data_IF_526954056770
#
_entry.id   IF_526954056770
#
_cell.length_a   1.000
_cell.length_b   1.000
_cell.length_c   1.000
_cell.angle_alpha   90.00
_cell.angle_beta   90.00
_cell.angle_gamma   90.00
#
_symmetry.space_group_name_H-M   'P 1'
#
loop_
_entity.id
_entity.type
_entity.pdbx_description
1 polymer ?
#
# COMPACT_ATOMS: atom_id res chain seq x y z
N UNK A 1 -1.44 -11.99 19.74
CA UNK A 1 -3.05 -11.99 20.36
C UNK A 1 -2.77 -12.47 21.73
N UNK A 2 -2.35 -13.33 22.25
CA UNK A 2 -2.20 -13.56 23.93
C UNK A 2 -1.76 -12.23 24.87
N UNK A 3 -0.92 -11.57 24.09
CA UNK A 3 -0.80 -10.62 24.87
C UNK A 3 -1.73 -9.45 25.39
N UNK A 4 -2.84 -9.37 23.95
CA UNK A 4 -4.01 -8.32 24.10
C UNK A 4 -4.81 -9.37 25.35
N UNK A 5 -5.14 -10.66 25.20
CA UNK A 5 -6.13 -11.25 25.94
C UNK A 5 -6.12 -11.31 27.95
N UNK A 6 -4.38 -11.15 27.77
CA UNK A 6 -4.24 -10.74 29.36
C UNK A 6 -4.74 -9.70 29.64
N UNK A 7 -4.51 -8.19 28.64
CA UNK A 7 -4.83 -7.24 29.22
C UNK A 7 -6.42 -6.55 29.53
N UNK A 8 -6.60 -7.82 29.52
CA UNK A 8 -8.97 -7.45 29.23
C UNK A 8 -8.96 -6.11 28.65
N UNK A 9 -8.65 -6.04 27.37
CA UNK A 9 -8.60 -4.55 26.29
C UNK A 9 -10.35 -3.95 26.50
N UNK A 10 -10.41 -3.05 26.80
CA UNK A 10 -10.85 -1.53 26.92
C UNK A 10 -11.79 -1.63 25.93
N UNK A 11 -10.76 -1.30 24.60
CA UNK A 11 -11.00 -1.48 23.10
C UNK A 11 -9.78 -2.14 22.45
N UNK A 12 -10.38 -2.62 21.40
CA UNK A 12 -9.67 -3.19 20.35
C UNK A 12 -9.97 -2.63 18.77
N UNK A 13 -8.30 -2.29 18.42
CA UNK A 13 -8.50 -1.50 16.98
C UNK A 13 -7.91 -3.17 16.21
N UNK A 14 -8.26 -3.67 15.09
CA UNK A 14 -8.01 -4.73 14.66
C UNK A 14 -7.56 -4.59 13.00
N UNK A 15 -6.46 -4.58 12.39
CA UNK A 15 -5.98 -4.19 11.04
C UNK A 15 -4.75 -5.05 10.50
N UNK A 16 -5.51 -6.04 9.83
CA UNK A 16 -5.10 -7.21 9.17
C UNK A 16 -5.25 -7.61 8.02
N UNK A 17 -4.52 -8.17 6.95
CA UNK A 17 -4.77 -8.14 5.98
C UNK A 17 -3.91 -7.01 4.93
N UNK A 18 -3.11 -6.22 5.17
CA UNK A 18 -2.04 -5.68 4.50
C UNK A 18 -0.65 -6.43 4.00
N UNK A 19 -0.33 -7.48 5.09
CA UNK A 19 0.91 -7.91 4.42
C UNK A 19 0.68 -9.31 3.63
N UNK A 20 -0.59 -9.50 3.38
CA UNK A 20 -0.99 -11.06 3.11
C UNK A 20 -1.29 -10.60 1.07
N UNK A 21 -1.12 -9.49 0.75
CA UNK A 21 -0.91 -8.89 -0.89
C UNK A 21 0.75 -8.42 -1.00
N UNK A 22 1.23 -7.69 -0.17
CA UNK A 22 2.51 -6.86 -0.11
C UNK A 22 3.53 -7.42 -1.27
N UNK A 23 3.52 -9.03 -0.76
CA UNK A 23 4.73 -9.79 -1.42
C UNK A 23 4.64 -9.41 -3.27
N UNK A 24 3.58 -9.15 -3.94
CA UNK A 24 3.19 -8.60 -5.04
C UNK A 24 4.21 -7.42 -5.56
N UNK A 25 4.47 -6.90 -4.48
CA UNK A 25 5.48 -5.45 -4.96
C UNK A 25 6.62 -5.64 -5.63
N UNK A 26 6.92 -7.23 -5.38
CA UNK A 26 8.07 -7.84 -5.95
C UNK A 26 7.80 -8.48 -7.75
N UNK A 27 6.33 -7.72 -8.28
CA UNK A 27 6.08 -8.02 -9.84
C UNK A 27 5.44 -9.95 -9.84
N UNK A 28 5.08 -10.09 -8.86
CA UNK A 28 4.37 -11.55 -8.95
C UNK A 28 3.09 -11.97 -8.32
N UNK A 29 2.32 -12.11 -8.60
CA UNK A 29 1.51 -12.93 -8.55
C UNK A 29 0.63 -13.89 -8.69
N UNK A 30 1.20 -14.67 -7.70
CA UNK A 30 1.13 -15.73 -7.42
C UNK A 30 0.44 -16.12 -5.94
N UNK A 31 -0.59 -17.03 -5.96
CA UNK A 31 -1.92 -17.74 -4.57
C UNK A 31 -1.33 -19.02 -4.80
N UNK A 32 -1.22 -19.57 -3.11
CA UNK A 32 -0.79 -18.94 -2.09
C UNK A 32 0.75 -18.35 -2.01
N UNK A 33 1.86 -18.65 -2.95
CA UNK A 33 3.10 -18.03 -2.39
C UNK A 33 3.87 -17.11 -2.25
N UNK A 34 2.75 -16.01 -2.77
CA UNK A 34 2.90 -14.26 -2.67
C UNK A 34 1.82 -13.76 -2.57
N UNK A 35 0.51 -13.98 -3.12
CA UNK A 35 -0.73 -13.45 -2.06
C UNK A 35 -1.20 -14.53 -2.01
N UNK A 36 -1.69 -13.85 -0.35
CA UNK A 36 -2.72 -15.22 0.60
C UNK A 36 -4.04 -15.63 -0.28
N UNK A 37 -4.34 -16.59 -0.41
CA UNK A 37 -6.06 -16.99 -0.55
C UNK A 37 -6.68 -16.39 0.41
N UNK A 38 -7.41 -15.41 -0.50
CA UNK A 38 -8.65 -14.95 0.33
C UNK A 38 -9.56 -15.76 1.30
N UNK A 39 -9.66 -17.19 1.08
CA UNK A 39 -10.39 -18.40 1.69
C UNK A 39 -9.40 -18.76 3.18
N UNK A 40 -8.10 -18.98 3.15
CA UNK A 40 -7.17 -18.55 4.13
C UNK A 40 -7.62 -17.50 4.87
N UNK A 41 -7.35 -16.57 4.40
CA UNK A 41 -7.26 -15.14 5.43
C UNK A 41 -8.86 -15.48 6.20
N UNK A 42 -9.56 -15.41 5.21
CA UNK A 42 -10.87 -15.44 6.13
C UNK A 42 -11.25 -16.59 7.56
N UNK A 43 -10.48 -17.82 7.30
CA UNK A 43 -10.13 -18.93 8.28
C UNK A 43 -9.75 -18.12 9.53
N UNK A 44 -8.44 -17.55 9.28
CA UNK A 44 -7.30 -17.00 10.36
C UNK A 44 -8.10 -15.86 10.38
N UNK A 45 -8.67 -14.84 9.97
CA UNK A 45 -9.43 -13.72 10.77
C UNK A 45 -10.28 -13.98 11.26
N UNK A 46 -11.20 -14.74 10.91
CA UNK A 46 -12.26 -15.56 11.78
C UNK A 46 -11.60 -16.40 13.37
N UNK A 47 -10.59 -16.73 13.42
CA UNK A 47 -10.10 -17.27 14.51
C UNK A 47 -9.79 -15.49 15.53
N UNK A 48 -9.22 -14.66 14.79
CA UNK A 48 -8.64 -13.81 14.75
C UNK A 48 -10.03 -12.86 15.98
N UNK A 49 -11.29 -12.58 14.97
CA UNK A 49 -12.19 -12.23 15.48
C UNK A 49 -13.03 -12.83 16.28
N UNK A 50 -12.92 -14.01 16.95
CA UNK A 50 -13.61 -15.01 18.04
C UNK A 50 -12.79 -14.38 19.10
N UNK A 51 -11.00 -14.36 18.83
CA UNK A 51 -10.12 -14.33 20.30
C UNK A 51 -11.02 -12.83 21.03
N UNK A 52 -10.92 -11.69 19.38
CA UNK A 52 -11.36 -10.32 20.70
C UNK A 52 -12.74 -10.47 20.98
N UNK A 53 -13.59 -11.51 20.21
CA UNK A 53 -14.90 -11.19 21.11
C UNK A 53 -14.95 -12.21 22.74
N UNK A 54 -14.51 -13.34 22.62
CA UNK A 54 -13.70 -13.61 23.77
C UNK A 54 -12.84 -12.87 24.91
N UNK A 55 -12.57 -11.71 24.44
CA UNK A 55 -12.07 -10.71 25.71
C UNK A 55 -12.95 -9.92 26.17
N UNK A 56 -13.93 -9.80 25.56
CA UNK A 56 -15.11 -8.83 25.52
C UNK A 56 -14.59 -7.12 25.61
N UNK A 57 -14.47 -6.44 24.99
CA UNK A 57 -13.94 -5.18 24.87
C UNK A 57 -15.47 -4.45 24.57
N UNK A 58 -15.82 -3.17 25.74
CA UNK A 58 -16.51 -2.18 25.37
C UNK A 58 -16.66 -1.75 24.01
N UNK A 59 -15.97 -1.54 22.98
CA UNK A 59 -15.47 -1.31 21.38
C UNK A 59 -14.69 -1.82 20.66
N UNK A 60 -14.39 -2.00 19.62
CA UNK A 60 -13.93 -2.33 18.79
C UNK A 60 -14.08 -1.68 17.04
N UNK A 61 -12.75 -1.64 16.65
CA UNK A 61 -12.93 -1.29 15.10
C UNK A 61 -12.57 -2.34 14.41
N UNK A 62 -13.26 -2.90 13.02
CA UNK A 62 -12.06 -3.42 12.09
C UNK A 62 -12.02 -2.70 10.94
N UNK A 63 -10.43 -3.08 10.51
CA UNK A 63 -9.78 -1.96 8.97
C UNK A 63 -10.21 -2.96 7.74
N UNK A 64 -10.91 -2.11 7.38
CA UNK A 64 -10.44 -2.48 5.86
C UNK A 64 -9.19 -2.36 4.78
N UNK A 65 -9.11 -3.27 3.97
CA UNK A 65 -8.05 -3.01 3.02
C UNK A 65 -7.96 -1.91 2.05
N UNK A 66 -6.96 -0.79 1.34
CA UNK A 66 -6.62 -0.39 0.16
C UNK A 66 -7.81 -1.23 -0.77
N UNK A 67 -8.79 -0.37 -1.63
CA UNK A 67 -9.46 -0.82 -2.67
C UNK A 67 -8.59 -1.11 -4.67
N UNK A 68 -7.62 -0.04 -3.89
CA UNK A 68 -6.84 -0.18 -5.22
C UNK A 68 -5.26 -0.42 -5.15
N UNK A 69 -4.30 -1.13 -5.26
CA UNK A 69 -2.97 -1.47 -5.01
C UNK A 69 -2.16 -0.47 -5.55
N UNK A 70 -2.69 -0.33 -6.92
CA UNK A 70 -1.97 0.88 -7.74
C UNK A 70 -2.17 2.32 -7.44
N UNK A 71 -2.44 2.24 -6.21
CA UNK A 71 -2.91 4.11 -5.90
C UNK A 71 -1.43 4.46 -4.85
N UNK A 72 -0.74 2.91 -4.41
CA UNK A 72 0.03 3.04 -3.55
C UNK A 72 1.47 3.83 -3.79
N UNK A 73 1.69 4.62 -3.61
CA UNK A 73 3.00 5.41 -4.34
C UNK A 73 4.30 4.93 -4.34
N UNK A 74 4.35 3.81 -3.48
CA UNK A 74 5.87 3.18 -3.84
C UNK A 74 5.30 2.71 -5.66
N UNK A 75 4.38 2.56 -6.21
CA UNK A 75 4.36 2.32 -7.68
C UNK A 75 3.84 3.31 -8.81
N UNK A 76 4.81 3.41 -9.64
CA UNK A 76 4.42 4.33 -10.88
C UNK A 76 4.27 3.48 -12.19
N UNK A 77 3.38 3.91 -12.41
CA UNK A 77 3.16 3.39 -14.09
C UNK A 77 4.57 3.87 -15.06
N UNK A 78 5.18 2.82 -16.17
CA UNK A 78 5.92 3.09 -16.81
C UNK A 78 5.90 4.51 -17.27
N UNK A 79 4.57 4.86 -17.79
CA UNK A 79 4.55 6.39 -18.82
C UNK A 79 4.64 7.33 -17.81
N UNK A 80 4.60 7.10 -16.36
CA UNK A 80 5.14 8.33 -15.48
C UNK A 80 6.52 8.27 -15.36
N UNK A 81 7.35 7.27 -15.38
CA UNK A 81 8.18 6.87 -15.51
C UNK A 81 9.01 7.84 -16.78
N UNK A 82 8.49 7.46 -17.70
CA UNK A 82 9.20 7.89 -19.21
C UNK A 82 8.73 8.82 -19.00
N UNK A 83 7.64 9.73 -18.54
CA UNK A 83 7.47 11.52 -18.81
C UNK A 83 8.59 12.16 -18.22
N UNK A 84 9.67 11.59 -17.02
CA UNK A 84 10.34 12.23 -16.19
C UNK A 84 11.82 11.65 -16.70
N UNK A 85 11.88 10.82 -17.77
CA UNK A 85 13.30 10.20 -18.44
C UNK A 85 14.50 11.12 -18.35
N UNK A 86 14.03 12.37 -18.97
CA UNK A 86 15.18 13.48 -19.14
C UNK A 86 16.17 13.77 -17.57
N UNK A 87 14.99 13.80 -16.46
CA UNK A 87 15.70 14.12 -15.51
C UNK A 87 16.32 12.80 -14.83
N UNK A 88 15.57 11.73 -15.21
CA UNK A 88 16.55 10.54 -15.17
C UNK A 88 17.84 10.01 -15.32
N UNK A 89 17.68 10.32 -16.83
CA UNK A 89 19.01 10.39 -17.71
C UNK A 89 20.24 11.70 -16.99
N UNK A 90 19.83 12.66 -17.53
CA UNK A 90 21.02 13.96 -16.73
C UNK A 90 21.33 13.85 -15.53
N UNK A 91 20.09 13.29 -14.52
CA UNK A 91 20.60 13.53 -13.33
C UNK A 91 20.87 12.39 -12.63
N UNK A 92 20.58 11.07 -13.17
CA UNK A 92 20.98 9.83 -12.11
C UNK A 92 21.44 8.34 -13.26
N UNK A 93 21.74 9.25 -14.71
CA UNK A 93 22.71 8.17 -15.41
C UNK A 93 21.88 7.23 -15.77
N UNK A 94 20.17 6.90 -15.83
CA UNK A 94 19.46 5.96 -15.89
C UNK A 94 18.65 6.15 -17.44
N UNK A 95 18.60 5.06 -18.12
CA UNK A 95 18.51 5.44 -19.62
C UNK A 95 17.09 4.65 -19.62
N UNK A 96 15.68 5.33 -19.47
CA UNK A 96 14.23 4.67 -19.32
C UNK A 96 13.80 4.01 -21.02
N UNK A 97 13.71 2.95 -21.13
CA UNK A 97 13.44 2.11 -22.17
C UNK A 97 12.37 2.51 -22.70
N UNK A 98 12.22 2.98 -23.94
CA UNK A 98 10.91 2.90 -25.11
C UNK A 98 9.76 1.74 -24.60
N UNK A 99 9.82 0.88 -24.28
CA UNK A 99 8.55 0.15 -23.18
C UNK A 99 8.32 0.59 -22.56
N UNK A 100 8.59 1.71 -21.95
CA UNK A 100 7.95 2.27 -20.34
C UNK A 100 6.86 3.67 -21.49
N UNK A 101 7.26 4.08 -22.77
CA UNK A 101 6.19 5.12 -23.26
C UNK A 101 4.62 4.45 -23.34
N UNK A 102 4.01 4.95 -22.54
CA UNK A 102 2.39 4.68 -22.64
C UNK A 102 2.34 3.70 -21.62
N UNK A 103 3.29 2.95 -21.07
CA UNK A 103 2.41 1.85 -20.19
C UNK A 103 2.20 1.84 -19.34
N UNK A 104 0.96 1.06 -19.13
CA UNK A 104 -0.02 1.41 -17.76
C UNK A 104 0.90 0.27 -16.57
N UNK A 105 1.77 -0.89 -16.79
CA UNK A 105 2.43 -1.66 -16.15
C UNK A 105 3.04 -0.75 -14.74
N UNK A 106 2.83 -1.45 -13.76
CA UNK A 106 3.01 -0.45 -12.50
C UNK A 106 4.78 -0.90 -12.11
N UNK A 107 5.56 -0.21 -11.68
CA UNK A 107 7.27 -0.55 -11.48
C UNK A 107 7.62 -0.14 -9.94
N UNK A 108 7.90 -0.80 -9.17
CA UNK A 108 7.69 -0.43 -7.88
C UNK A 108 9.12 0.24 -7.67
N UNK A 109 9.11 1.68 -7.16
CA UNK A 109 9.61 2.76 -7.23
C UNK A 109 10.62 1.98 -6.21
N UNK A 110 10.32 1.73 -4.90
CA UNK A 110 11.49 1.63 -3.61
C UNK A 110 12.59 0.82 -4.14
N UNK A 111 12.56 -0.51 -4.96
CA UNK A 111 13.45 -1.50 -5.49
C UNK A 111 14.08 -1.27 -6.28
N UNK A 112 12.85 -1.18 -7.91
CA UNK A 112 13.56 -1.08 -9.17
C UNK A 112 14.23 0.11 -9.57
N UNK A 113 13.36 1.61 -9.08
CA UNK A 113 13.53 2.78 -10.06
C UNK A 113 15.07 3.28 -8.84
N UNK A 114 14.94 3.23 -7.52
CA UNK A 114 15.92 3.41 -6.54
C UNK A 114 17.21 2.35 -6.77
N UNK A 115 16.65 1.20 -7.38
CA UNK A 115 18.26 0.49 -7.54
C UNK A 115 18.33 0.31 -8.85
N UNK A 116 18.06 1.18 -9.39
CA UNK A 116 18.52 1.76 -10.69
C UNK A 116 19.15 2.66 -10.97
N UNK A 117 18.75 4.12 -10.03
CA UNK A 117 19.31 4.85 -9.94
C UNK A 117 20.49 5.22 -9.13
N UNK A 118 20.99 4.08 -8.04
CA UNK A 118 21.91 3.68 -7.51
C UNK A 118 23.16 3.08 -8.99
N UNK A 119 22.63 2.37 -9.23
CA UNK A 119 23.46 1.70 -10.32
C UNK A 119 23.89 2.61 -11.24
N UNK A 120 22.82 3.69 -12.00
CA UNK A 120 23.24 4.98 -12.54
C UNK A 120 24.67 5.31 -12.42
N UNK A 121 24.24 5.69 -10.98
CA UNK A 121 25.55 7.04 -10.31
C UNK A 121 26.87 6.06 -10.17
N UNK A 122 26.69 4.72 -10.04
CA UNK A 122 27.92 4.33 -9.77
C UNK A 122 28.78 4.01 -11.50
N UNK A 123 27.39 3.67 -12.50
CA UNK A 123 28.16 3.61 -14.17
C UNK A 123 28.88 4.51 -14.18
N UNK A 124 28.59 5.76 -13.79
CA UNK A 124 28.62 7.38 -14.22
C UNK A 124 29.80 7.65 -13.68
N UNK A 125 30.20 6.75 -11.87
CA UNK A 125 31.34 7.52 -11.59
C UNK A 125 32.67 6.53 -12.22
N UNK A 126 32.13 5.61 -12.68
CA UNK A 126 33.19 4.83 -13.48
C UNK A 126 33.30 5.20 -15.09
N UNK A 127 32.66 5.51 -15.26
CA UNK A 127 32.68 6.48 -16.94
C UNK A 127 32.00 5.21 -17.71
N UNK A 128 30.90 4.67 -16.99
CA UNK A 128 30.37 3.66 -18.14
C UNK A 128 28.88 4.19 -18.32
N UNK A 129 28.54 3.27 -19.07
CA UNK A 129 26.86 3.86 -20.14
C UNK A 129 26.20 3.81 -19.12
N UNK A 130 24.57 4.72 -19.56
CA UNK A 130 23.56 5.23 -19.04
C UNK A 130 22.84 3.32 -18.33
N UNK A 131 22.48 3.23 -17.64
CA UNK A 131 21.97 1.81 -17.18
C UNK A 131 20.48 1.88 -17.40
N UNK A 132 20.19 1.04 -17.92
CA UNK A 132 18.73 0.64 -18.95
C UNK A 132 17.65 0.57 -17.55
N UNK A 133 16.59 1.12 -18.11
CA UNK A 133 15.13 1.06 -16.83
C UNK A 133 14.02 0.39 -17.51
N UNK A 134 13.74 -0.95 -17.73
CA UNK A 134 12.60 -1.38 -18.25
C UNK A 134 11.18 -1.48 -17.70
N UNK A 135 10.35 -1.35 -18.30
CA UNK A 135 9.03 -1.53 -17.97
C UNK A 135 8.31 -2.78 -18.28
N UNK A 136 9.01 -3.38 -19.14
CA UNK A 136 8.16 -4.71 -19.70
C UNK A 136 8.21 -5.56 -18.54
N UNK A 137 7.08 -6.87 -18.04
CA UNK A 137 6.92 -8.03 -17.71
C UNK A 137 7.94 -8.49 -18.01
N UNK A 138 8.33 -9.73 -17.39
CA UNK A 138 8.56 -10.78 -17.12
C UNK A 138 8.13 -11.84 -16.69
N UNK A 139 7.21 -12.96 -17.38
CA UNK A 139 6.22 -13.77 -16.91
C UNK A 139 6.66 -14.49 -15.46
N UNK A 140 6.18 -14.71 -14.77
CA UNK A 140 6.56 -15.59 -13.50
C UNK A 140 7.89 -15.49 -12.64
N UNK A 141 8.75 -14.27 -12.72
CA UNK A 141 9.64 -13.60 -12.13
C UNK A 141 9.28 -12.23 -11.65
N UNK A 142 10.16 -12.62 -9.99
CA UNK A 142 10.10 -11.08 -9.45
C UNK A 142 10.94 -9.73 -9.95
N UNK A 143 10.43 -9.50 -10.72
CA UNK A 143 10.97 -8.00 -12.12
C UNK A 143 10.76 -6.87 -11.19
N UNK A 144 9.42 -6.95 -10.37
CA UNK A 144 9.08 -5.66 -9.72
C UNK A 144 7.97 -4.77 -11.06
N UNK A 145 7.57 -5.29 -11.85
CA UNK A 145 6.47 -5.45 -12.25
C UNK A 145 5.55 -5.65 -12.44
N UNK A 146 4.18 -4.83 -12.53
CA UNK A 146 2.99 -5.72 -12.20
C UNK A 146 1.97 -5.09 -13.36
N UNK A 147 1.72 -5.94 -14.09
CA UNK A 147 0.58 -5.80 -15.57
C UNK A 147 -0.55 -5.52 -15.08
N UNK A 148 -1.61 -5.14 -15.53
CA UNK A 148 -3.12 -4.91 -15.82
C UNK A 148 -3.71 -6.11 -15.10
N UNK A 149 -3.50 -7.32 -15.76
CA UNK A 149 -3.80 -8.60 -15.16
C UNK A 149 -3.46 -8.83 -13.82
N UNK A 150 -2.06 -8.69 -13.10
CA UNK A 150 -2.00 -8.96 -11.93
C UNK A 150 -2.80 -7.77 -10.78
N UNK A 151 -2.73 -6.49 -11.33
CA UNK A 151 -3.44 -5.57 -10.49
C UNK A 151 -4.98 -5.72 -10.36
N UNK A 152 -5.45 -6.45 -11.55
CA UNK A 152 -6.68 -7.14 -11.96
C UNK A 152 -7.01 -8.04 -10.29
N UNK A 153 -6.00 -9.30 -10.64
CA UNK A 153 -6.24 -10.16 -9.47
C UNK A 153 -6.26 -9.94 -8.01
N UNK A 154 -5.06 -8.77 -7.72
CA UNK A 154 -4.73 -7.87 -6.29
C UNK A 154 -6.21 -7.05 -6.19
N UNK A 155 -6.96 -6.58 -7.12
CA UNK A 155 -8.04 -5.64 -6.63
C UNK A 155 -9.30 -7.13 -6.10
N UNK A 156 -9.39 -7.94 -6.57
CA UNK A 156 -10.20 -9.02 -6.56
C UNK A 156 -9.80 -9.49 -5.19
N UNK A 157 -8.23 -10.00 -4.97
CA UNK A 157 -8.51 -10.71 -3.60
C UNK A 157 -8.70 -9.72 -2.37
N UNK A 158 -8.26 -7.99 -2.96
CA UNK A 158 -8.43 -7.06 -1.98
C UNK A 158 -10.04 -6.99 -1.24
N UNK A 159 -10.53 -6.86 -2.53
CA UNK A 159 -11.83 -7.32 -2.53
C UNK A 159 -12.66 -7.85 -1.56
N UNK A 160 -11.96 -9.07 -1.95
CA UNK A 160 -12.66 -10.15 -1.22
C UNK A 160 -12.41 -10.56 0.22
N UNK A 161 -11.17 -10.21 0.41
CA UNK A 161 -10.71 -9.86 2.35
C UNK A 161 -11.35 -8.34 2.41
N UNK A 162 -11.47 -7.62 2.24
CA UNK A 162 -12.01 -6.47 2.79
C UNK A 162 -13.86 -6.54 3.09
N UNK A 163 -14.13 -7.50 2.12
CA UNK A 163 -15.91 -7.38 1.98
C UNK A 163 -15.49 -8.69 2.97
N UNK A 164 -15.26 -9.43 3.85
CA UNK A 164 -15.08 -10.60 5.00
C UNK A 164 -14.71 -9.69 6.31
N UNK A 165 -13.87 -8.78 6.07
CA UNK A 165 -13.77 -8.11 7.54
C UNK A 165 -14.89 -7.21 7.75
N UNK A 166 -15.78 -6.68 6.78
CA UNK A 166 -16.77 -5.70 6.87
C UNK A 166 -17.84 -6.56 7.48
N UNK A 167 -18.24 -8.02 6.90
CA UNK A 167 -19.14 -8.65 7.48
C UNK A 167 -18.82 -9.01 8.77
N UNK A 168 -17.64 -9.14 8.96
CA UNK A 168 -17.56 -9.65 10.60
C UNK A 168 -17.27 -8.17 11.42
N UNK A 169 -17.11 -7.25 11.17
CA UNK A 169 -17.71 -6.03 11.91
C UNK A 169 -19.64 -5.67 11.68
N UNK A 170 -20.60 -6.20 10.81
CA UNK A 170 -21.44 -6.05 10.82
C UNK A 170 -22.11 -7.06 11.52
N UNK A 171 -21.87 -8.44 11.63
CA UNK A 171 -22.19 -9.37 12.71
C UNK A 171 -21.94 -8.90 14.21
N UNK A 172 -20.97 -9.16 14.14
CA UNK A 172 -20.58 -8.39 15.68
C UNK A 172 -20.99 -6.97 16.53
N UNK A 173 -21.95 -6.53 15.20
CA UNK A 173 -21.96 -4.79 15.84
C UNK A 173 -20.73 -4.02 16.62
N UNK A 174 -19.73 -4.45 15.58
CA UNK A 174 -18.26 -3.40 15.90
C UNK A 174 -18.07 -2.48 14.78
N UNK A 175 -17.62 -0.97 14.74
CA UNK A 175 -17.04 0.10 13.89
C UNK A 175 -15.95 -0.09 12.75
N UNK A 176 -16.17 0.02 11.65
CA UNK A 176 -15.32 -0.16 10.65
C UNK A 176 -15.54 0.67 10.18
N UNK A 177 -14.11 0.62 8.98
CA UNK A 177 -13.95 2.33 8.25
C UNK A 177 -12.80 1.03 7.47
N UNK A 178 -11.91 2.13 6.38
CA UNK A 178 -11.20 1.33 5.11
C UNK A 178 -9.87 1.85 4.95
N UNK A 179 -8.74 1.24 4.68
CA UNK A 179 -7.62 2.12 4.69
C UNK A 179 -7.35 2.78 3.22
N UNK A 180 -8.29 3.01 2.48
CA UNK A 180 -9.02 3.91 1.58
C UNK A 180 -9.06 5.19 1.95
N UNK A 181 -9.20 5.13 2.78
CA UNK A 181 -9.32 6.53 3.22
C UNK A 181 -8.44 7.73 2.99
N UNK A 182 -7.13 6.77 3.18
CA UNK A 182 -5.98 7.26 3.06
C UNK A 182 -5.43 6.93 1.53
N UNK A 183 -5.19 5.85 1.03
CA UNK A 183 -4.77 5.24 -0.07
C UNK A 183 -6.10 5.49 -1.44
N UNK A 184 -7.32 5.80 -1.31
CA UNK A 184 -8.10 6.52 -2.24
C UNK A 184 -7.62 8.16 -2.25
N UNK A 185 -7.14 8.40 -0.99
CA UNK A 185 -6.78 10.45 -1.53
C UNK A 185 -6.08 10.55 -2.99
N UNK A 186 -6.78 11.21 -3.75
CA UNK A 186 -5.23 12.09 -4.86
C UNK A 186 -4.40 12.60 -4.01
N UNK A 187 -4.12 12.75 -2.28
CA UNK A 187 -3.41 13.68 -2.06
C UNK A 187 -1.91 12.90 -1.86
N UNK A 188 -1.68 11.54 -1.78
CA UNK A 188 -1.00 10.66 -1.66
C UNK A 188 -0.36 10.06 -3.18
N UNK A 189 -0.56 10.50 -3.71
CA UNK A 189 0.10 10.62 -5.58
C UNK A 189 0.11 11.44 -6.42
N UNK A 190 0.99 12.51 -5.80
CA UNK A 190 1.42 13.76 -6.48
C UNK A 190 2.30 12.86 -7.90
N UNK A 191 2.62 13.86 -8.87
CA UNK A 191 3.22 13.47 -10.16
C UNK A 191 4.57 12.89 -9.76
N UNK A 192 5.06 11.95 -10.61
CA UNK A 192 6.42 11.09 -10.71
C UNK A 192 7.37 12.37 -10.56
N UNK A 193 8.15 12.30 -9.41
CA UNK A 193 9.42 13.48 -9.56
C UNK A 193 11.06 12.18 -9.73
N UNK A 194 11.96 11.87 -10.15
CA UNK A 194 12.67 11.45 -9.73
C UNK A 194 13.89 12.31 -9.19
N UNK A 195 13.94 13.81 -8.97
CA UNK A 195 14.41 14.40 -8.74
C UNK A 195 14.12 14.55 -7.15
N UNK A 196 12.71 14.50 -6.67
CA UNK A 196 12.03 14.76 -5.61
C UNK A 196 12.62 13.57 -4.59
N UNK A 197 12.35 12.20 -5.18
CA UNK A 197 12.21 11.06 -4.54
C UNK A 197 13.99 11.32 -3.99
N UNK A 198 14.38 11.36 -4.80
CA UNK A 198 16.28 11.41 -4.50
C UNK A 198 16.44 12.56 -3.32
N UNK A 199 16.04 13.75 -3.41
CA UNK A 199 16.41 14.68 -2.49
C UNK A 199 15.71 15.14 -1.87
N UNK A 200 14.26 14.81 -1.66
CA UNK A 200 13.40 15.15 -0.80
C UNK A 200 13.92 14.16 0.30
N UNK A 201 13.15 14.54 1.84
CA UNK A 201 12.83 13.94 2.82
C UNK A 201 11.70 13.67 3.00
N UNK A 202 10.68 14.08 2.11
CA UNK A 202 9.34 13.37 1.81
C UNK A 202 9.00 12.68 0.52
N UNK A 203 9.77 11.83 -0.08
CA UNK A 203 10.25 11.60 -1.61
C UNK A 203 8.62 10.94 -1.85
N UNK A 204 7.69 10.46 -1.42
CA UNK A 204 6.31 9.99 -1.48
C UNK A 204 5.27 10.85 -0.77
N UNK A 205 5.62 12.29 -0.68
CA UNK A 205 4.93 13.24 -0.40
C UNK A 205 4.38 13.45 1.25
N UNK A 206 4.35 14.26 2.09
CA UNK A 206 3.87 14.42 3.72
C UNK A 206 3.07 13.54 4.16
N UNK A 207 2.53 12.25 3.28
CA UNK A 207 1.51 11.08 3.97
C UNK A 207 2.28 9.66 3.94
N UNK A 208 2.61 9.54 3.26
CA UNK A 208 3.56 7.98 3.16
C UNK A 208 4.73 8.10 3.71
N UNK A 209 5.02 7.10 3.98
CA UNK A 209 6.68 7.35 4.24
C UNK A 209 7.92 7.30 3.35
N UNK A 210 8.97 7.25 3.40
CA UNK A 210 10.20 7.23 2.89
C UNK A 210 9.96 5.62 2.23
N UNK A 211 9.44 4.54 2.53
CA UNK A 211 9.70 3.46 1.70
C UNK A 211 8.31 3.48 0.78
N UNK A 212 7.65 4.40 0.74
CA UNK A 212 6.89 4.06 -0.60
C UNK A 212 5.57 3.59 -0.24
N UNK A 213 5.52 3.08 0.74
CA UNK A 213 3.73 2.04 1.29
C UNK A 213 3.25 2.13 2.27
N UNK A 214 4.57 2.56 3.66
CA UNK A 214 3.35 2.61 4.98
C UNK A 214 2.78 4.61 5.08
N UNK A 215 1.85 4.34 5.77
CA UNK A 215 1.61 6.13 6.47
C UNK A 215 3.04 6.36 7.12
N UNK A 216 2.66 7.81 6.79
CA UNK A 216 3.87 8.14 7.48
C UNK A 216 2.85 9.00 8.45
N UNK A 217 3.46 9.87 10.15
CA UNK A 217 2.96 10.50 11.19
C UNK A 217 1.61 11.31 10.65
N UNK A 218 1.01 11.69 9.68
CA UNK A 218 0.41 12.76 9.31
C UNK A 218 -0.81 11.57 8.30
N UNK A 219 -0.22 10.86 7.68
CA UNK A 219 -0.99 9.36 6.97
C UNK A 219 -1.97 8.49 8.02
N UNK A 220 -1.17 8.16 9.23
CA UNK A 220 -1.30 7.78 10.22
C UNK A 220 -2.50 8.78 11.26
N UNK A 221 -2.56 9.87 11.48
CA UNK A 221 -3.14 10.94 11.48
C UNK A 221 -4.99 11.01 10.88
N UNK A 222 -4.59 10.74 9.42
CA UNK A 222 -5.82 10.63 8.89
C UNK A 222 -6.39 9.28 8.81
N UNK A 223 -5.93 8.18 8.84
CA UNK A 223 -6.78 6.81 9.25
C UNK A 223 -7.15 6.91 10.45
N UNK A 224 -6.61 7.71 12.22
CA UNK A 224 -7.12 7.78 13.10
C UNK A 224 -8.18 8.95 13.46
N UNK A 225 -8.03 9.64 12.13
CA UNK A 225 -9.68 9.82 12.39
C UNK A 225 -10.69 9.75 11.60
N UNK A 226 -10.37 8.70 10.71
CA UNK A 226 -11.36 7.98 9.30
C UNK A 226 -11.98 6.84 10.90
N UNK A 227 -11.38 6.64 11.58
CA UNK A 227 -11.40 5.58 12.89
C UNK A 227 -11.90 5.80 14.11
N UNK A 228 -12.05 7.32 14.56
CA UNK A 228 -12.90 8.30 15.52
C UNK A 228 -14.45 8.34 14.13
N UNK A 229 -14.34 8.82 13.36
CA UNK A 229 -15.60 8.87 12.50
C UNK A 229 -16.11 7.54 13.10
N UNK A 230 -16.12 6.50 12.34
CA UNK A 230 -16.47 5.62 12.37
C UNK A 230 -16.59 4.82 14.14
N UNK A 231 -16.19 5.31 14.56
CA UNK A 231 -16.45 4.68 16.24
C UNK A 231 -17.79 5.36 16.65
N UNK A 232 -17.35 6.95 16.80
CA UNK A 232 -18.69 7.70 17.10
C UNK A 232 -19.58 7.33 16.47
N UNK A 233 -19.55 7.33 15.22
CA UNK A 233 -20.84 6.75 14.60
C UNK A 233 -21.29 5.01 14.68
N UNK A 234 -20.81 4.60 15.47
CA UNK A 234 -21.15 3.28 15.74
C UNK A 234 -21.77 2.97 17.28
N UNK A 235 -20.96 3.73 18.19
CA UNK A 235 -20.66 3.62 19.95
C UNK A 235 -21.26 4.99 20.92
N UNK A 236 -21.08 6.34 19.81
CA UNK A 236 -21.22 7.50 20.25
C UNK A 236 -20.27 8.16 20.92
N UNK A 237 -18.92 8.21 20.87
CA UNK A 237 -17.75 7.89 22.46
C UNK A 237 -17.80 9.55 22.12
N UNK A 238 -18.01 10.34 21.07
CA UNK A 238 -17.62 11.71 21.17
C UNK A 238 -16.08 12.47 21.14
N UNK A 239 -15.54 11.45 20.61
CA UNK A 239 -13.83 11.19 20.22
C UNK A 239 -13.69 12.84 18.59
N UNK A 240 -12.78 13.41 19.36
CA UNK A 240 -12.10 14.57 18.52
C UNK A 240 -11.57 13.79 16.98
N UNK A 241 -12.61 13.84 16.12
CA UNK A 241 -12.16 14.24 14.84
C UNK A 241 -12.19 15.41 14.17
N UNK A 242 -10.82 15.71 13.53
CA UNK A 242 -10.62 17.03 12.98
C UNK A 242 -11.13 17.00 11.78
N UNK A 243 -12.87 17.18 11.77
CA UNK A 243 -14.08 17.25 11.12
C UNK A 243 -13.21 18.37 9.84
N UNK A 244 -13.12 18.08 8.44
CA UNK A 244 -13.24 18.47 7.29
C UNK A 244 -12.96 17.72 6.35
N UNK A 245 -14.08 17.90 5.01
CA UNK A 245 -14.26 17.12 3.85
C UNK A 245 -12.62 17.56 3.12
N UNK A 246 -11.63 16.34 3.54
CA UNK A 246 -10.23 17.04 2.73
C UNK A 246 -10.51 15.77 1.19
#
# INVERSE_FOLDING_TARGET
>A
LGAMLIQQPLFVSLEVGGNEVLGARGGLVAIPQIVEDPAVFAAQFDAIVAQVKAAQPQAAVLVGLPRDFSNVPGFRTGAELWADRLTLLGGFHVDVNANCNGSVNLVTVPTIVVGTIGAGLQSKQGGGPPVPLSCADVPGQLDGILTPADVRVLREVLARMSSHIRRRAQENGWAYFDLGALYGSPLIRPPFSAATLMTSLEPYGRYISRDGFHPSGLGQAMLANAAAVALNARYGLGLSSTGGPW
#
